data_IF_914136130794
#
_entry.id   IF_914136130794
#
_cell.length_a   1.000
_cell.length_b   1.000
_cell.length_c   1.000
_cell.angle_alpha   90.00
_cell.angle_beta   90.00
_cell.angle_gamma   90.00
#
_symmetry.space_group_name_H-M   'P 1'
#
loop_
_entity.id
_entity.type
_entity.pdbx_description
1 polymer ?
#
# COMPACT_ATOMS: atom_id res chain seq x y z
N UNK A 1 -9.54 -3.37 17.96
CA UNK A 1 -9.10 -2.19 17.34
C UNK A 1 -7.95 -3.18 16.35
N UNK A 2 -6.78 -3.09 16.70
CA UNK A 2 -5.99 -3.99 15.37
C UNK A 2 -6.21 -4.91 14.86
N UNK A 3 -7.00 -6.39 15.52
CA UNK A 3 -8.07 -7.01 14.82
C UNK A 3 -8.64 -7.15 13.87
N UNK A 4 -9.74 -5.47 14.24
CA UNK A 4 -11.22 -5.50 13.56
C UNK A 4 -10.12 -4.49 12.23
N UNK A 5 -9.25 -3.79 12.60
CA UNK A 5 -8.85 -2.82 11.40
C UNK A 5 -8.34 -4.08 10.39
N UNK A 6 -7.85 -5.02 11.22
CA UNK A 6 -7.10 -5.93 9.66
C UNK A 6 -8.64 -6.98 9.47
N UNK A 7 -9.01 -7.22 9.72
CA UNK A 7 -10.52 -7.71 9.27
C UNK A 7 -11.30 -6.76 8.73
N UNK A 8 -11.51 -5.64 8.59
CA UNK A 8 -11.82 -4.55 7.73
C UNK A 8 -10.94 -5.04 6.54
N UNK A 9 -9.90 -4.44 6.71
CA UNK A 9 -8.69 -4.76 5.46
C UNK A 9 -9.21 -5.97 4.22
N UNK A 10 -9.08 -6.93 5.23
CA UNK A 10 -9.27 -8.07 4.50
C UNK A 10 -10.57 -8.58 3.62
N UNK A 11 -11.60 -7.83 4.21
CA UNK A 11 -12.84 -7.62 3.61
C UNK A 11 -13.35 -6.81 2.72
N UNK A 12 -12.27 -5.70 3.33
CA UNK A 12 -12.31 -4.62 1.51
C UNK A 12 -11.55 -4.85 0.22
N UNK A 13 -10.53 -5.80 0.80
CA UNK A 13 -9.94 -6.61 -0.41
C UNK A 13 -10.40 -8.02 -0.80
N UNK A 14 -11.22 -8.31 -0.69
CA UNK A 14 -11.86 -9.57 -0.65
C UNK A 14 -11.03 -10.75 -0.35
N UNK A 15 -9.95 -10.84 0.78
CA UNK A 15 -9.17 -12.07 1.09
C UNK A 15 -9.61 -12.59 2.19
N UNK A 16 -9.60 -14.08 1.40
CA UNK A 16 -9.92 -15.05 2.98
C UNK A 16 -8.80 -14.76 3.89
N UNK A 17 -9.57 -14.48 5.53
CA UNK A 17 -8.36 -14.63 6.28
C UNK A 17 -7.84 -15.65 6.66
N UNK A 18 -8.19 -16.94 6.50
CA UNK A 18 -7.49 -18.11 6.25
C UNK A 18 -6.55 -18.56 5.15
N UNK A 19 -6.16 -17.79 4.07
CA UNK A 19 -5.56 -17.74 3.41
C UNK A 19 -4.16 -17.34 3.75
N UNK A 20 -3.16 -18.05 3.05
CA UNK A 20 -1.80 -18.14 3.41
C UNK A 20 -1.30 -16.96 2.88
N UNK A 21 -0.09 -16.23 3.37
CA UNK A 21 0.33 -15.26 2.47
C UNK A 21 0.83 -15.90 1.03
N UNK A 22 1.55 -16.60 1.27
CA UNK A 22 2.22 -17.73 0.05
C UNK A 22 1.49 -17.83 -1.27
N UNK A 23 0.10 -17.71 -1.18
CA UNK A 23 -0.64 -17.88 -1.54
C UNK A 23 -1.76 -16.47 -2.75
N UNK A 24 -1.11 -15.78 -2.11
CA UNK A 24 -1.67 -14.33 -2.39
C UNK A 24 -0.88 -13.46 -3.58
N UNK A 25 -1.53 -13.40 -4.91
CA UNK A 25 -1.31 -13.18 -5.98
C UNK A 25 -0.81 -11.12 -6.17
N UNK A 26 0.04 -11.03 -7.04
CA UNK A 26 0.28 -9.16 -7.27
C UNK A 26 -1.16 -8.54 -6.99
N UNK A 27 -2.12 -9.07 -7.80
CA UNK A 27 -3.71 -7.80 -7.57
C UNK A 27 -3.71 -7.59 -6.19
N UNK A 28 -3.84 -9.12 -5.62
CA UNK A 28 -4.13 -8.78 -3.99
C UNK A 28 -3.22 -8.30 -3.25
N UNK A 29 -2.30 -8.18 -3.72
CA UNK A 29 -1.22 -7.12 -3.36
C UNK A 29 -1.10 -5.40 -3.08
N UNK A 30 -1.55 -5.04 -4.85
CA UNK A 30 -2.54 -3.49 -5.17
C UNK A 30 -3.55 -3.65 -4.07
N UNK A 31 -4.35 -4.51 -3.78
CA UNK A 31 -5.74 -4.18 -3.47
C UNK A 31 -5.42 -4.18 -1.67
N UNK A 32 -4.40 -4.55 -1.43
CA UNK A 32 -3.84 -4.78 0.39
C UNK A 32 -3.82 -3.48 0.48
N UNK A 33 -2.44 -2.75 -0.23
CA UNK A 33 -1.67 -1.55 -0.47
C UNK A 33 -2.44 -0.44 -0.47
N UNK A 34 -3.27 -0.22 -1.42
CA UNK A 34 -4.41 0.57 -1.15
C UNK A 34 -5.29 0.49 -0.43
N UNK A 35 -5.80 -0.77 -0.10
CA UNK A 35 -7.02 -0.16 0.97
C UNK A 35 -6.32 -0.03 2.19
N UNK A 36 -4.42 -0.84 2.37
CA UNK A 36 -4.44 0.24 3.67
C UNK A 36 -3.61 1.45 3.55
N UNK A 37 -3.67 2.12 2.32
CA UNK A 37 -2.63 3.64 2.56
C UNK A 37 -4.58 4.43 3.51
N UNK A 38 -5.33 3.99 2.52
CA UNK A 38 -6.65 4.64 2.98
C UNK A 38 -6.80 4.36 4.51
N UNK A 39 -6.87 3.48 5.34
CA UNK A 39 -6.66 3.43 6.03
C UNK A 39 -5.78 4.02 7.13
N UNK A 40 -4.33 4.03 6.57
CA UNK A 40 -3.36 5.15 7.14
C UNK A 40 -4.29 6.64 6.82
N UNK A 41 -4.69 7.20 6.03
CA UNK A 41 -5.57 8.22 5.76
C UNK A 41 -6.41 8.72 6.93
N UNK A 42 -7.20 7.65 7.01
CA UNK A 42 -8.19 7.72 8.44
C UNK A 42 -7.87 7.87 9.55
N UNK A 43 -6.97 6.85 9.72
CA UNK A 43 -6.43 6.95 10.91
C UNK A 43 -4.79 7.04 11.47
N UNK A 44 -4.20 8.64 10.80
CA UNK A 44 -2.99 9.27 10.99
C UNK A 44 -2.32 8.50 11.92
N UNK A 45 -0.56 8.03 11.96
CA UNK A 45 0.00 7.34 12.75
C UNK A 45 -0.24 5.68 12.33
N UNK A 46 -1.03 5.33 11.71
CA UNK A 46 -0.94 4.08 11.37
C UNK A 46 0.22 3.85 10.62
N UNK A 47 0.82 4.18 9.63
CA UNK A 47 1.95 4.45 9.05
C UNK A 47 3.17 3.86 9.58
N UNK A 48 3.35 4.67 10.47
CA UNK A 48 4.56 4.59 11.96
C UNK A 48 4.27 3.38 12.92
N UNK A 49 2.83 2.44 13.24
CA UNK A 49 2.69 1.60 13.95
C UNK A 49 3.27 0.85 14.04
N UNK A 50 4.46 0.59 15.34
CA UNK A 50 5.31 -0.32 15.27
C UNK A 50 4.60 -1.42 15.59
N UNK A 51 4.31 -2.78 16.19
CA UNK A 51 3.43 -3.95 17.10
C UNK A 51 4.61 -4.63 17.86
N UNK A 52 5.61 -4.45 18.13
CA UNK A 52 6.92 -4.52 18.39
C UNK A 52 7.04 -3.67 19.95
N UNK A 53 5.99 -2.60 19.16
CA UNK A 53 6.40 -1.30 20.93
C UNK A 53 5.78 -1.13 21.13
N UNK A 54 5.03 -1.79 22.14
CA UNK A 54 3.50 -0.93 23.31
C UNK A 54 3.73 0.19 23.94
N UNK A 55 4.72 0.74 23.47
CA UNK A 55 4.67 2.19 24.45
C UNK A 55 3.92 3.37 22.97
N UNK A 56 3.83 3.04 21.81
CA UNK A 56 3.22 4.01 21.12
C UNK A 56 1.75 3.74 20.51
N UNK A 57 0.92 4.85 20.72
CA UNK A 57 -0.41 4.31 20.59
C UNK A 57 -0.73 4.84 19.40
N UNK A 58 -1.61 4.59 18.48
CA UNK A 58 -1.92 5.92 17.19
C UNK A 58 -2.04 7.23 17.45
N UNK A 59 -2.39 7.77 18.59
CA UNK A 59 -3.20 9.16 19.05
C UNK A 59 -2.19 9.97 19.39
N UNK A 60 -0.57 9.07 20.24
CA UNK A 60 0.61 9.95 20.05
C UNK A 60 1.16 9.82 18.63
N UNK A 61 1.28 8.87 17.45
CA UNK A 61 1.73 8.35 16.49
C UNK A 61 1.39 9.59 15.43
N UNK A 62 -0.45 10.11 15.80
CA UNK A 62 -1.07 11.14 15.03
C UNK A 62 -0.05 12.52 14.87
N UNK A 63 0.67 12.76 15.78
CA UNK A 63 1.23 14.17 16.31
C UNK A 63 3.08 13.98 16.15
N UNK A 64 3.56 12.82 15.49
CA UNK A 64 4.52 12.54 15.11
C UNK A 64 4.84 13.44 13.26
N UNK A 65 6.62 13.22 13.05
CA UNK A 65 6.49 13.90 11.98
C UNK A 65 5.99 12.66 10.91
N UNK A 66 5.79 13.27 9.43
CA UNK A 66 5.26 12.45 8.47
C UNK A 66 3.75 11.23 9.31
N UNK A 67 2.87 11.47 9.90
CA UNK A 67 1.60 10.47 10.44
C UNK A 67 1.37 9.58 9.11
N UNK A 68 1.51 9.89 8.12
CA UNK A 68 0.78 9.47 6.96
C UNK A 68 1.82 9.18 5.74
N UNK A 69 1.31 8.12 5.22
CA UNK A 69 2.55 7.34 3.72
C UNK A 69 2.58 8.35 3.13
N UNK A 70 4.23 8.11 2.58
CA UNK A 70 4.58 9.80 1.23
C UNK A 70 3.09 9.12 0.50
N UNK A 71 3.27 10.43 -0.35
CA UNK A 71 2.38 10.51 -1.74
C UNK A 71 2.85 9.73 -2.69
N UNK A 72 1.83 9.21 -3.94
CA UNK A 72 2.37 8.38 -4.72
C UNK A 72 3.16 8.83 -5.63
N UNK A 73 4.28 8.78 -5.52
CA UNK A 73 5.41 9.46 -7.02
C UNK A 73 4.73 9.46 -8.38
N UNK A 74 4.47 10.86 -8.71
CA UNK A 74 4.00 11.51 -10.22
C UNK A 74 5.08 10.81 -11.12
N UNK A 75 5.11 9.87 -11.90
CA UNK A 75 6.13 9.72 -13.39
C UNK A 75 5.33 10.50 -14.06
N UNK A 76 6.32 11.00 -14.75
CA UNK A 76 5.97 11.72 -16.32
C UNK A 76 6.02 10.62 -16.99
N UNK A 77 4.87 10.85 -17.24
CA UNK A 77 4.16 10.17 -18.66
C UNK A 77 5.13 9.82 -19.91
N UNK A 78 5.99 9.54 -20.50
CA UNK A 78 6.91 8.78 -21.90
C UNK A 78 6.46 10.00 -22.70
N UNK A 79 6.38 11.05 -22.97
CA UNK A 79 6.07 12.07 -24.20
C UNK A 79 5.79 10.93 -25.14
N UNK A 80 4.89 11.25 -25.83
CA UNK A 80 4.61 9.90 -27.31
C UNK A 80 5.89 10.07 -28.00
N UNK A 81 6.95 11.31 -27.84
CA UNK A 81 7.81 11.57 -29.13
C UNK A 81 9.27 10.31 -28.42
N UNK A 82 9.03 9.70 -27.71
CA UNK A 82 10.25 8.57 -27.17
C UNK A 82 9.98 7.24 -28.22
N UNK A 83 8.82 7.04 -29.07
CA UNK A 83 8.44 6.14 -29.67
C UNK A 83 9.47 5.35 -30.93
N UNK A 84 10.47 5.70 -30.56
CA UNK A 84 11.58 4.85 -31.41
C UNK A 84 11.82 3.11 -31.29
N UNK A 85 11.13 3.08 -29.87
CA UNK A 85 11.77 1.42 -29.42
C UNK A 85 10.74 1.00 -30.24
N UNK A 86 11.30 0.55 -31.59
CA UNK A 86 10.47 -0.70 -32.53
C UNK A 86 11.15 -1.80 -32.39
N UNK A 87 10.38 -3.28 -32.23
CA UNK A 87 11.45 -4.45 -32.18
C UNK A 87 10.94 -5.03 -33.65
N UNK A 88 10.84 -4.13 -34.90
CA UNK A 88 11.00 -4.08 -36.12
C UNK A 88 12.34 -3.48 -36.61
N UNK A 89 12.87 -2.62 -35.74
CA UNK A 89 14.41 -2.61 -35.83
C UNK A 89 15.36 -3.38 -35.29
N UNK A 90 15.10 -4.90 -34.82
CA UNK A 90 16.09 -5.28 -34.53
C UNK A 90 15.76 -7.17 -34.97
N UNK A 91 16.11 -6.39 -36.26
CA UNK A 91 16.75 -8.05 -37.40
C UNK A 91 18.17 -8.16 -36.86
N UNK A 92 18.23 -9.15 -36.78
CA UNK A 92 19.44 -9.98 -36.63
C UNK A 92 20.35 -10.40 -38.09
#
# INVERSE_FOLDING_TARGET
MENEMADELLKKCRIDPTTTSIKLGMEQFADLAEGYNEQCIRHPGLFLYDYTNKQHNLESLSKEQYPLPPPVPVFDSPSEDDSEWSLRNFNL
#
